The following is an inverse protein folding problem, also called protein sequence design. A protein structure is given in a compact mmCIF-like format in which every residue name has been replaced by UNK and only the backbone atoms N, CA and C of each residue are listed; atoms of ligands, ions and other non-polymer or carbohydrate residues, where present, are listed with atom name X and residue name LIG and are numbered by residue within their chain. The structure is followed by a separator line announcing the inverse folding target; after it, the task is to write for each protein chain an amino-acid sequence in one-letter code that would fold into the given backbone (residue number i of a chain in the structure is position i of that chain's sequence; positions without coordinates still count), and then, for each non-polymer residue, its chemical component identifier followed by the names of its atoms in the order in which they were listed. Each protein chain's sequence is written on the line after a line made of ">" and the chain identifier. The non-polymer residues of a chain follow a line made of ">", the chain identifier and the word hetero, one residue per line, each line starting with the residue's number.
data_IF_674826281271
#
_entry.id   IF_674826281271
#
_cell.length_a   1.000
_cell.length_b   1.000
_cell.length_c   1.000
_cell.angle_alpha   90.00
_cell.angle_beta   90.00
_cell.angle_gamma   90.00
#
_symmetry.space_group_name_H-M   'P 1'
#
loop_
_entity.id
_entity.type
_entity.pdbx_description
1 polymer ?
#
# COMPACT_ATOMS: atom_id res chain seq x y z
N UNK A 1 3.36 16.33 -6.96
CA UNK A 1 2.46 14.57 -6.99
C UNK A 1 2.50 14.49 -7.92
N UNK A 2 2.55 13.19 -8.28
CA UNK A 2 2.22 11.87 -8.95
C UNK A 2 0.65 12.01 -9.47
N UNK A 3 -0.28 11.84 -10.17
CA UNK A 3 -2.14 11.71 -10.04
C UNK A 3 -2.16 10.40 -9.22
N UNK A 4 -1.27 9.48 -9.58
CA UNK A 4 -1.66 8.01 -9.14
C UNK A 4 -1.69 7.83 -7.33
N UNK A 5 -1.15 8.99 -6.45
CA UNK A 5 -1.28 8.95 -5.45
C UNK A 5 -2.49 10.09 -4.82
N UNK A 6 -2.69 10.76 -5.50
CA UNK A 6 -4.12 11.76 -5.13
C UNK A 6 -5.47 10.67 -4.15
N UNK A 7 -5.88 9.81 -4.70
CA UNK A 7 -6.61 9.52 -3.94
C UNK A 7 -5.78 8.67 -2.46
N UNK A 8 -4.84 8.76 -2.46
CA UNK A 8 -4.07 7.94 -1.21
C UNK A 8 -3.94 9.44 -0.07
N UNK A 9 -4.27 10.44 -0.31
CA UNK A 9 -3.85 11.71 0.62
C UNK A 9 -5.01 11.96 1.44
N UNK A 10 -4.45 11.91 3.28
CA UNK A 10 -5.60 12.15 3.66
C UNK A 10 -5.28 13.85 4.26
N UNK A 11 -6.59 14.32 4.11
CA UNK A 11 -6.64 15.92 3.86
C UNK A 11 -6.42 16.55 5.95
N UNK A 12 -5.46 17.56 5.59
CA UNK A 12 -4.90 17.42 7.23
C UNK A 12 -3.53 17.07 7.40
N UNK A 13 -2.78 15.99 5.89
CA UNK A 13 -1.77 15.33 6.65
C UNK A 13 -0.46 15.94 6.77
N UNK A 14 0.00 15.49 8.52
CA UNK A 14 1.45 16.03 8.46
C UNK A 14 2.13 15.79 8.22
N UNK A 15 3.38 16.37 6.56
CA UNK A 15 4.64 15.59 5.90
C UNK A 15 5.63 15.79 6.35
N UNK A 16 6.57 14.97 6.52
CA UNK A 16 7.79 15.54 7.24
C UNK A 16 8.54 15.55 5.84
N UNK A 17 9.57 16.43 5.55
CA UNK A 17 10.39 16.81 4.73
C UNK A 17 12.12 17.19 5.28
N UNK A 18 12.86 17.07 4.34
CA UNK A 18 14.16 17.67 4.71
C UNK A 18 14.71 18.44 3.62
N UNK A 19 15.66 19.75 4.14
CA UNK A 19 16.42 20.70 3.45
C UNK A 19 18.12 20.08 3.41
N UNK A 20 18.57 20.52 2.25
CA UNK A 20 20.38 19.75 2.16
C UNK A 20 20.81 21.13 3.27
N UNK A 21 19.94 22.51 3.10
CA UNK A 21 20.35 23.39 4.32
C UNK A 21 21.12 23.32 5.30
N UNK A 22 20.00 21.97 5.88
CA UNK A 22 19.94 21.23 7.37
C UNK A 22 20.25 20.10 7.38
N UNK A 23 20.92 19.29 6.76
CA UNK A 23 21.13 17.83 6.74
C UNK A 23 21.20 17.10 8.35
N UNK A 24 20.44 16.03 8.17
CA UNK A 24 19.74 15.37 9.47
C UNK A 24 18.47 16.15 10.47
N UNK A 25 17.96 17.59 9.75
CA UNK A 25 17.08 18.12 10.48
C UNK A 25 15.60 17.50 9.89
N UNK A 26 14.61 17.40 10.15
CA UNK A 26 13.52 16.55 9.90
C UNK A 26 12.47 18.18 9.79
N UNK A 27 12.13 18.64 9.15
CA UNK A 27 10.72 19.83 9.30
C UNK A 27 9.36 18.68 8.64
N UNK A 28 8.12 19.50 9.17
CA UNK A 28 6.80 19.33 8.89
C UNK A 28 6.35 20.19 8.22
N UNK A 29 4.96 19.65 7.19
CA UNK A 29 4.43 20.67 6.80
C UNK A 29 2.76 20.05 7.17
N UNK A 30 1.82 20.61 7.09
CA UNK A 30 0.41 20.11 6.58
C UNK A 30 0.17 20.80 5.72
N UNK A 31 -0.40 19.98 4.70
CA UNK A 31 -1.49 20.01 3.50
C UNK A 31 -2.41 20.78 3.50
N UNK A 32 -2.30 21.60 2.71
CA UNK A 32 -2.92 22.77 2.88
C UNK A 32 -3.86 23.06 1.66
N UNK A 33 -2.96 22.31 0.24
CA UNK A 33 -3.89 22.47 -0.20
C UNK A 33 -3.26 21.65 -2.00
N UNK A 34 -3.64 20.94 -2.66
CA UNK A 34 -3.62 20.26 -3.82
C UNK A 34 -4.14 20.72 -5.26
N UNK A 35 -3.58 21.57 -5.93
CA UNK A 35 -4.15 21.90 -7.43
C UNK A 35 -4.48 20.57 -7.89
N UNK A 36 -5.98 21.44 -8.09
CA UNK A 36 -6.81 19.75 -8.99
C UNK A 36 -6.87 19.84 -10.65
N UNK A 37 -5.86 20.66 -11.46
CA UNK A 37 -5.47 20.70 -12.53
C UNK A 37 -4.37 19.90 -12.33
N UNK A 38 -4.39 19.19 -13.26
CA UNK A 38 -2.82 17.78 -13.94
C UNK A 38 -1.96 18.77 -14.43
N UNK A 39 -0.84 18.91 -14.94
CA UNK A 39 0.03 18.57 -15.59
C UNK A 39 0.22 17.45 -16.68
N UNK A 40 -0.19 18.22 -17.94
CA UNK A 40 -0.80 16.80 -18.89
C UNK A 40 0.79 15.86 -18.89
N UNK A 41 2.10 16.84 -19.19
CA UNK A 41 3.76 16.36 -19.63
C UNK A 41 4.41 15.78 -19.06
N UNK A 42 4.37 16.14 -17.35
CA UNK A 42 4.76 15.29 -16.13
C UNK A 42 3.25 14.40 -15.85
N UNK A 43 2.22 14.29 -15.61
CA UNK A 43 0.68 13.61 -14.89
C UNK A 43 1.72 14.19 -13.27
N UNK A 44 1.60 15.40 -13.07
CA UNK A 44 1.30 15.79 -11.83
C UNK A 44 0.90 16.85 -11.29
N UNK A 45 0.16 16.84 -10.33
CA UNK A 45 -0.63 18.04 -9.31
C UNK A 45 0.51 18.84 -8.58
N UNK A 46 0.26 20.23 -8.37
CA UNK A 46 1.00 20.80 -7.62
C UNK A 46 0.49 20.46 -6.09
N UNK A 47 1.02 20.66 -5.06
CA UNK A 47 1.09 20.63 -3.71
C UNK A 47 1.47 21.45 -2.98
N UNK A 48 0.33 22.06 -2.01
CA UNK A 48 0.91 23.40 -0.70
C UNK A 48 1.27 22.42 0.71
N UNK A 49 2.42 22.83 1.20
CA UNK A 49 2.37 22.62 2.42
C UNK A 49 2.92 23.63 3.15
N UNK A 50 1.91 23.66 4.65
CA UNK A 50 1.96 25.16 4.86
C UNK A 50 2.66 24.21 6.19
N UNK A 51 4.37 25.52 6.17
CA UNK A 51 4.99 24.77 7.59
C UNK A 51 5.20 26.02 8.56
N UNK A 52 5.46 26.07 9.59
CA UNK A 52 5.64 26.99 10.90
C UNK A 52 7.09 27.14 10.93
N UNK A 53 7.92 28.28 10.37
CA UNK A 53 8.99 28.41 10.26
C UNK A 53 9.29 29.30 11.40
N UNK A 54 9.20 29.28 12.93
CA UNK A 54 9.90 30.23 13.71
C UNK A 54 11.08 30.62 13.74
N UNK A 55 11.69 31.31 13.69
CA UNK A 55 13.01 31.99 13.42
C UNK A 55 13.74 31.95 12.14
N UNK A 56 12.69 32.04 11.06
CA UNK A 56 12.79 32.18 9.95
C UNK A 56 13.85 31.36 9.03
N UNK A 57 14.36 30.12 9.11
CA UNK A 57 15.49 29.30 8.99
C UNK A 57 14.95 28.24 7.72
N UNK A 58 14.09 28.41 7.48
CA UNK A 58 13.63 27.85 5.90
C UNK A 58 13.58 29.46 5.16
N UNK A 59 14.68 29.69 4.00
CA UNK A 59 14.65 30.27 3.16
C UNK A 59 13.64 30.26 2.07
N UNK A 60 13.30 31.01 1.21
CA UNK A 60 12.46 31.32 -0.01
C UNK A 60 13.60 30.72 -1.21
N UNK A 61 13.33 29.69 -1.88
CA UNK A 61 13.60 29.10 -3.26
C UNK A 61 14.71 27.67 -2.63
N UNK A 62 14.60 26.94 -1.47
CA UNK A 62 14.98 26.02 -0.84
C UNK A 62 14.82 24.58 -1.47
N UNK A 63 14.98 24.42 -1.90
CA UNK A 63 14.46 22.80 -2.65
C UNK A 63 14.18 21.65 -1.24
N UNK A 64 13.14 21.13 -0.63
CA UNK A 64 12.50 20.48 0.22
C UNK A 64 12.62 18.76 -0.42
N UNK A 65 13.50 18.47 -0.20
CA UNK A 65 12.86 16.89 -0.30
C UNK A 65 12.11 15.78 0.79
N UNK A 66 10.81 15.40 -0.02
CA UNK A 66 9.45 15.19 0.93
C UNK A 66 9.56 13.47 0.97
N UNK A 67 8.94 13.62 1.68
CA UNK A 67 8.91 11.42 2.35
C UNK A 67 7.23 11.93 2.29
N UNK A 68 6.32 11.75 1.32
CA UNK A 68 4.79 11.63 1.48
C UNK A 68 4.47 10.79 2.05
N UNK A 69 3.67 10.53 2.80
CA UNK A 69 2.66 9.71 3.34
C UNK A 69 1.61 9.30 2.68
N UNK A 70 1.68 8.05 1.77
CA UNK A 70 0.38 7.25 1.61
C UNK A 70 -0.05 6.58 2.30
N UNK A 71 -0.87 6.60 2.39
CA UNK A 71 -1.97 5.64 3.21
C UNK A 71 -2.50 4.81 2.23
N UNK A 72 -2.47 3.38 1.93
CA UNK A 72 -2.91 2.67 1.11
C UNK A 72 -4.53 2.84 1.57
N UNK A 73 -5.41 3.06 1.36
CA UNK A 73 -6.82 2.97 1.61
C UNK A 73 -7.23 1.83 2.09
N UNK A 74 -6.69 0.50 1.80
CA UNK A 74 -7.22 -0.60 2.69
C UNK A 74 -6.21 -1.62 2.95
N UNK A 75 -6.05 -2.44 4.12
CA UNK A 75 -5.30 -3.49 4.49
C UNK A 75 -5.08 -3.80 3.36
N UNK A 76 -3.88 -4.45 3.46
CA UNK A 76 -3.30 -5.41 2.79
C UNK A 76 -2.55 -6.12 3.45
N UNK A 77 -2.30 -7.88 3.11
CA UNK A 77 -2.11 -8.66 3.35
C UNK A 77 -0.28 -9.27 2.22
N UNK A 78 0.04 -9.76 2.70
CA UNK A 78 1.75 -10.23 1.84
C UNK A 78 1.82 -11.70 2.16
N UNK A 79 1.59 -12.48 0.89
CA UNK A 79 1.33 -13.80 0.66
C UNK A 79 2.27 -14.34 -0.28
N UNK A 80 3.19 -15.54 -0.23
CA UNK A 80 3.41 -16.44 -1.25
C UNK A 80 2.85 -15.92 -2.47
N UNK A 81 3.56 -15.63 -3.84
CA UNK A 81 2.62 -15.68 -5.15
C UNK A 81 2.34 -17.39 -5.18
N UNK A 82 2.46 -18.45 -5.27
CA UNK A 82 2.43 -19.69 -5.11
C UNK A 82 0.83 -19.82 -4.54
N UNK A 83 0.59 -19.42 -3.24
CA UNK A 83 -0.77 -19.17 -2.98
C UNK A 83 -1.53 -18.42 -3.45
N UNK A 84 -1.47 -17.56 -4.68
CA UNK A 84 -2.16 -17.02 -5.23
C UNK A 84 -2.75 -17.60 -6.93
N UNK A 85 -3.96 -18.05 -6.95
CA UNK A 85 -4.77 -18.91 -7.76
C UNK A 85 -5.54 -17.77 -8.02
N UNK A 86 -5.39 -17.69 -10.25
CA UNK A 86 -6.09 -16.91 -11.18
C UNK A 86 -6.58 -18.17 -12.23
N UNK A 87 -7.79 -17.66 -11.91
CA UNK A 87 -8.67 -18.31 -13.06
C UNK A 87 -9.06 -17.41 -14.38
N UNK A 88 -9.71 -18.18 -15.00
CA UNK A 88 -10.39 -17.05 -16.19
C UNK A 88 -11.48 -16.41 -16.18
N UNK A 89 -11.95 -16.31 -14.38
CA UNK A 89 -13.20 -15.18 -13.97
C UNK A 89 -12.68 -14.89 -12.61
N UNK A 90 -11.85 -15.13 -11.89
CA UNK A 90 -11.03 -13.89 -10.73
C UNK A 90 -10.00 -14.96 -9.90
N UNK A 91 -9.17 -13.96 -9.50
CA UNK A 91 -8.08 -14.29 -8.62
C UNK A 91 -8.53 -14.33 -7.27
N UNK A 92 -8.20 -15.63 -6.93
CA UNK A 92 -8.56 -15.74 -5.23
C UNK A 92 -7.24 -16.69 -4.89
N UNK A 93 -7.37 -16.45 -3.57
CA UNK A 93 -6.54 -17.04 -2.19
C UNK A 93 -7.25 -18.08 -1.50
N UNK A 94 -6.72 -19.56 -1.11
CA UNK A 94 -7.49 -20.36 -0.32
C UNK A 94 -7.01 -20.47 1.09
N UNK A 95 -8.35 -19.94 1.81
CA UNK A 95 -8.22 -19.83 2.94
C UNK A 95 -8.40 -21.51 3.57
N UNK A 96 -8.00 -21.76 4.62
CA UNK A 96 -8.20 -23.27 5.69
C UNK A 96 -9.29 -22.65 7.11
N UNK A 97 -10.49 -23.42 7.07
CA UNK A 97 -10.99 -22.41 8.37
C UNK A 97 -11.95 -24.12 9.36
N UNK A 98 -11.79 -24.02 9.91
CA UNK A 98 -12.56 -25.27 10.34
C UNK A 98 -12.18 -26.77 9.96
N UNK A 99 -11.41 -26.68 9.16
CA UNK A 99 -10.66 -27.64 8.36
C UNK A 99 -11.15 -28.03 6.93
N UNK A 100 -11.77 -26.78 6.68
CA UNK A 100 -12.56 -26.73 5.25
C UNK A 100 -11.72 -25.73 4.45
N UNK A 101 -11.75 -26.12 3.46
CA UNK A 101 -10.87 -24.89 2.14
C UNK A 101 -12.52 -23.87 1.90
N UNK A 102 -12.12 -22.21 1.75
CA UNK A 102 -12.65 -21.04 1.24
C UNK A 102 -12.18 -20.59 0.35
N UNK A 103 -12.56 -19.96 -0.95
CA UNK A 103 -12.05 -19.29 -1.74
C UNK A 103 -12.39 -17.80 -1.42
N UNK A 104 -11.43 -17.49 -1.01
CA UNK A 104 -11.15 -15.83 -0.89
C UNK A 104 -11.30 -14.88 -1.85
N UNK A 105 -11.80 -14.61 -2.65
CA UNK A 105 -11.21 -13.81 -4.06
C UNK A 105 -10.68 -12.46 -3.41
N UNK A 106 -9.28 -12.01 -3.73
CA UNK A 106 -8.66 -10.98 -3.99
C UNK A 106 -7.97 -10.33 -5.14
N UNK A 107 -7.81 -9.25 -5.02
CA UNK A 107 -7.04 -8.13 -5.94
C UNK A 107 -5.67 -8.34 -5.69
N UNK A 108 -4.68 -8.53 -6.81
CA UNK A 108 -3.24 -8.58 -6.47
C UNK A 108 -2.37 -7.51 -6.70
N UNK A 109 -1.87 -7.19 -5.40
CA UNK A 109 -1.24 -5.99 -5.56
C UNK A 109 0.38 -5.77 -6.04
N UNK A 110 1.79 -4.89 -5.50
CA UNK A 110 3.02 -4.82 -5.54
C UNK A 110 3.66 -5.75 -5.29
N UNK A 111 4.66 -6.17 -6.12
CA UNK A 111 5.62 -7.20 -5.29
C UNK A 111 6.28 -6.76 -3.90
N UNK A 112 6.73 -7.77 -3.16
CA UNK A 112 7.11 -6.91 -1.86
C UNK A 112 8.49 -8.06 -1.67
N UNK A 113 9.34 -8.25 -1.94
CA UNK A 113 10.49 -8.96 -1.83
C UNK A 113 10.09 -10.69 -2.92
N UNK A 114 9.89 -11.58 -1.92
CA UNK A 114 9.24 -12.79 -2.38
C UNK A 114 7.80 -13.30 -1.88
N UNK A 115 6.87 -12.20 -1.48
CA UNK A 115 6.23 -12.32 -1.39
C UNK A 115 5.11 -11.45 -2.50
N UNK A 116 3.90 -11.42 -2.28
CA UNK A 116 2.90 -10.43 -3.13
C UNK A 116 1.51 -10.46 -2.26
N UNK A 117 1.86 -8.42 -2.42
CA UNK A 117 0.71 -8.13 -1.54
C UNK A 117 -0.71 -8.52 -2.30
N UNK A 118 -1.46 -8.51 -1.36
CA UNK A 118 -3.38 -8.89 -1.40
C UNK A 118 -4.10 -7.98 -1.10
N UNK A 119 -5.34 -7.42 -1.42
CA UNK A 119 -6.21 -6.94 -1.36
C UNK A 119 -7.65 -7.75 -1.10
N UNK A 120 -8.45 -7.81 -0.10
CA UNK A 120 -9.98 -8.98 0.06
C UNK A 120 -9.95 -9.46 1.29
N UNK A 121 -11.16 -9.54 1.55
CA UNK A 121 -11.67 -10.52 2.69
C UNK A 121 -10.89 -11.47 3.46
N UNK A 122 -9.31 -11.33 3.48
CA UNK A 122 -8.46 -11.96 4.26
C UNK A 122 -7.76 -11.26 5.38
N UNK A 123 -7.57 -11.89 6.39
CA UNK A 123 -7.37 -11.33 7.63
C UNK A 123 -5.74 -11.64 8.18
N UNK A 124 -5.41 -11.14 9.12
CA UNK A 124 -4.04 -11.57 10.22
C UNK A 124 -4.30 -12.73 10.72
N UNK A 125 -3.59 -14.12 10.85
CA UNK A 125 -3.92 -14.70 11.25
C UNK A 125 -4.62 -16.06 10.51
N UNK A 126 -5.55 -15.30 9.06
CA UNK A 126 -6.03 -16.71 8.45
C UNK A 126 -4.57 -17.50 8.08
N UNK A 127 -5.17 -18.65 8.09
CA UNK A 127 -4.44 -19.98 7.40
C UNK A 127 -4.55 -20.05 6.10
N UNK A 128 -3.78 -19.82 5.12
CA UNK A 128 -3.88 -20.11 3.81
C UNK A 128 -2.85 -21.22 3.24
N UNK A 129 -3.32 -21.56 1.81
CA UNK A 129 -2.96 -22.81 1.04
C UNK A 129 -1.91 -22.06 0.97
N UNK A 130 -0.32 -23.12 0.62
CA UNK A 130 0.92 -22.51 0.72
C UNK A 130 0.93 -22.13 -1.26
N UNK A 131 0.52 -23.13 -1.69
CA UNK A 131 0.54 -23.70 -3.27
C UNK A 131 -1.02 -24.18 -3.64
N UNK A 132 -1.59 -22.60 -3.95
CA UNK A 132 -2.90 -22.78 -3.80
C UNK A 132 -3.10 -23.81 -5.92
N UNK A 133 -4.18 -24.47 -5.79
CA UNK A 133 -4.71 -24.48 -7.08
C UNK A 133 -6.51 -24.93 -7.36
N UNK A 134 -6.84 -24.66 -8.55
CA UNK A 134 -8.59 -24.27 -8.54
C UNK A 134 -9.01 -26.06 -8.48
N UNK A 135 -8.37 -26.94 -8.32
CA UNK A 135 -8.64 -28.18 -7.94
C UNK A 135 -9.35 -28.41 -6.64
N UNK A 136 -9.00 -27.77 -5.33
CA UNK A 136 -9.15 -27.34 -4.52
C UNK A 136 -10.55 -26.78 -3.91
N UNK A 137 -11.39 -27.14 -4.53
CA UNK A 137 -13.05 -26.50 -4.54
C UNK A 137 -13.73 -26.34 -2.92
N UNK A 138 -14.38 -24.76 -2.87
CA UNK A 138 -15.02 -24.75 -2.22
C UNK A 138 -15.76 -25.76 -0.96
N UNK A 139 -15.65 -26.15 0.34
CA UNK A 139 -15.92 -26.95 1.08
C UNK A 139 -14.67 -28.55 1.39
N UNK A 140 -13.79 -28.26 0.78
CA UNK A 140 -13.12 -29.57 0.39
C UNK A 140 -12.61 -29.52 2.23
N UNK A 141 -12.32 -30.93 2.45
CA UNK A 141 -11.42 -31.16 3.45
C UNK A 141 -10.30 -30.84 3.63
N UNK A 142 -9.18 -30.57 4.25
CA UNK A 142 -8.05 -30.59 4.33
C UNK A 142 -7.31 -30.90 5.36
N UNK A 143 -6.49 -31.38 5.76
CA UNK A 143 -5.74 -31.42 7.24
C UNK A 143 -4.57 -30.36 6.97
N UNK A 144 -5.01 -29.50 7.24
CA UNK A 144 -3.67 -28.80 7.14
C UNK A 144 -2.58 -28.75 8.28
N UNK A 145 -1.26 -29.13 7.15
CA UNK A 145 0.05 -29.26 8.12
C UNK A 145 0.77 -28.17 7.98
N UNK A 146 1.23 -27.28 8.94
CA UNK A 146 1.75 -26.23 8.91
C UNK A 146 3.12 -26.37 8.22
N UNK A 147 3.45 -24.79 7.67
CA UNK A 147 4.61 -25.10 6.60
C UNK A 147 5.91 -25.24 7.23
N UNK A 148 7.06 -25.89 7.15
CA UNK A 148 8.47 -25.41 7.81
C UNK A 148 8.75 -24.65 6.94
N UNK A 149 9.38 -23.43 7.64
CA UNK A 149 10.12 -22.37 7.52
C UNK A 149 11.16 -22.59 6.70
#
# INVERSE_FOLDING_TARGET
>A
MPEALVGAIVKDARVPFTVPAFPGETFYGVLSRIAHALDEKTRTMAAELDVRNPGLRLGPGMYPEVLWPVKKSHPSLLVPPTSIVTTTERTFVIRVKDGAVEWVTVTRGAPAGDLVEVFGLLKEGDVIVRRGSDELREGTRVNAVAAKT
#
